data_IF_460824544099
#
_entry.id   IF_460824544099
#
_cell.length_a   1.000
_cell.length_b   1.000
_cell.length_c   1.000
_cell.angle_alpha   90.00
_cell.angle_beta   90.00
_cell.angle_gamma   90.00
#
_symmetry.space_group_name_H-M   'P 1'
#
loop_
_entity.id
_entity.type
_entity.pdbx_description
1 polymer ?
#
# COMPACT_ATOMS: atom_id res chain seq x y z
N UNK A 1 -3.21 -24.34 -1.80
CA UNK A 1 -2.39 -23.75 -0.62
C UNK A 1 -0.95 -22.94 -1.59
N UNK A 2 -1.31 -21.96 -1.54
CA UNK A 2 -0.42 -21.30 -2.34
C UNK A 2 0.72 -20.15 -1.74
N UNK A 3 2.03 -20.04 -1.75
CA UNK A 3 2.98 -19.63 -1.10
C UNK A 3 3.57 -18.58 -2.36
N UNK A 4 3.46 -17.32 -1.51
CA UNK A 4 4.25 -16.16 -2.54
C UNK A 4 5.25 -15.34 -1.66
N UNK A 5 6.29 -14.96 -2.16
CA UNK A 5 7.36 -14.45 -1.89
C UNK A 5 7.32 -13.11 -2.59
N UNK A 6 6.99 -11.90 -1.40
CA UNK A 6 7.37 -10.39 -1.83
C UNK A 6 8.81 -10.29 -2.31
N UNK A 7 9.48 -9.26 -3.29
CA UNK A 7 10.45 -8.98 -3.46
C UNK A 7 10.82 -7.51 -4.82
N UNK A 8 11.69 -7.03 -4.62
CA UNK A 8 11.91 -5.86 -5.83
C UNK A 8 11.73 -6.72 -7.23
N UNK A 9 10.97 -5.86 -7.63
CA UNK A 9 10.52 -6.32 -9.35
C UNK A 9 10.35 -4.98 -9.76
N UNK A 10 10.70 -5.68 -11.23
CA UNK A 10 11.09 -4.39 -12.50
C UNK A 10 9.82 -3.86 -12.64
N UNK A 11 8.54 -4.68 -12.91
CA UNK A 11 6.78 -3.41 -12.41
C UNK A 11 7.06 -3.27 -11.49
N UNK A 12 6.14 -1.87 -10.89
CA UNK A 12 5.88 -0.99 -10.30
C UNK A 12 4.77 -2.04 -9.46
N UNK A 13 4.05 -2.67 -9.94
CA UNK A 13 2.87 -3.14 -9.37
C UNK A 13 2.61 -4.50 -9.90
N UNK A 14 2.55 -5.61 -8.77
CA UNK A 14 2.09 -7.29 -8.90
C UNK A 14 1.11 -7.72 -8.39
N UNK A 15 0.25 -8.47 -9.45
CA UNK A 15 -1.13 -8.83 -8.22
C UNK A 15 -0.25 -9.90 -7.53
N UNK A 16 -0.10 -10.58 -6.42
CA UNK A 16 0.14 -11.42 -5.71
C UNK A 16 -0.96 -12.67 -5.46
N UNK A 17 -2.31 -12.04 -5.05
CA UNK A 17 -3.77 -13.18 -4.61
C UNK A 17 -4.67 -12.34 -4.89
N UNK A 18 -5.90 -13.36 -4.84
CA UNK A 18 -6.86 -12.80 -4.77
C UNK A 18 -7.64 -13.96 -3.65
N UNK A 19 -8.04 -13.21 -1.94
CA UNK A 19 -8.77 -14.42 -1.20
C UNK A 19 -10.11 -13.67 -1.00
N UNK A 20 -11.08 -14.50 -1.65
CA UNK A 20 -12.73 -14.07 -1.83
C UNK A 20 -12.63 -12.55 -1.86
N UNK A 21 -13.13 -11.63 -1.26
CA UNK A 21 -13.10 -10.27 -1.69
C UNK A 21 -12.10 -8.99 -1.76
N UNK A 22 -10.97 -10.15 -1.49
CA UNK A 22 -9.64 -9.03 -1.10
C UNK A 22 -8.81 -9.06 -1.70
N UNK A 23 -8.21 -8.32 -2.76
CA UNK A 23 -7.28 -8.35 -3.51
C UNK A 23 -5.82 -8.32 -2.68
N UNK A 24 -4.58 -8.96 -2.82
CA UNK A 24 -2.67 -8.61 -2.74
C UNK A 24 -2.43 -8.45 -3.68
N UNK A 25 -1.15 -6.73 -3.55
CA UNK A 25 -0.73 -6.51 -4.72
C UNK A 25 0.44 -6.06 -3.65
N UNK A 26 1.72 -6.37 -4.40
CA UNK A 26 3.03 -5.95 -4.24
C UNK A 26 3.17 -5.21 -5.14
N UNK A 27 3.83 -3.73 -4.54
CA UNK A 27 3.97 -2.52 -4.71
C UNK A 27 5.79 -2.42 -4.66
N UNK A 28 6.66 -2.17 -5.82
CA UNK A 28 8.03 -2.06 -5.69
C UNK A 28 8.17 -0.67 -6.11
N UNK A 29 8.69 -0.22 -5.15
CA UNK A 29 9.45 1.64 -5.42
C UNK A 29 10.38 1.76 -5.43
N UNK A 30 11.28 1.68 -6.47
CA UNK A 30 12.87 2.69 -6.12
C UNK A 30 12.63 3.63 -5.36
N UNK A 31 14.04 3.53 -4.66
CA UNK A 31 14.59 4.94 -4.02
C UNK A 31 13.94 6.14 -4.89
N UNK A 32 13.41 7.25 -3.64
CA UNK A 32 12.95 8.48 -4.59
C UNK A 32 11.68 8.33 -5.29
N UNK A 33 11.19 7.30 -5.79
CA UNK A 33 10.18 7.21 -6.58
C UNK A 33 8.96 7.81 -5.74
N UNK A 34 8.00 8.69 -6.31
CA UNK A 34 6.57 8.87 -6.55
C UNK A 34 5.45 8.86 -6.96
N UNK A 35 4.50 8.03 -5.68
CA UNK A 35 3.38 7.69 -6.76
C UNK A 35 2.20 8.86 -6.47
N UNK A 36 2.14 9.58 -7.26
CA UNK A 36 1.61 11.36 -7.21
C UNK A 36 0.02 10.79 -6.54
N UNK A 37 -0.47 12.09 -5.50
CA UNK A 37 -2.10 12.06 -4.83
C UNK A 37 -2.74 11.53 -5.68
N UNK A 38 -3.29 10.10 -5.23
CA UNK A 38 -4.60 9.66 -5.61
C UNK A 38 -5.43 8.81 -4.97
N UNK A 39 -6.41 8.60 -5.58
CA UNK A 39 -7.49 7.56 -4.13
C UNK A 39 -7.91 6.21 -5.08
N UNK A 40 -8.04 5.33 -4.08
CA UNK A 40 -9.06 4.48 -4.58
C UNK A 40 -10.41 3.98 -4.27
N UNK A 41 -10.97 3.20 -4.75
CA UNK A 41 -12.23 3.33 -4.21
C UNK A 41 -12.60 1.82 -3.25
N UNK A 42 -11.90 1.47 -2.10
CA UNK A 42 -11.32 0.45 -1.65
C UNK A 42 -11.05 0.32 -0.19
N UNK A 43 -11.13 -0.29 0.99
CA UNK A 43 -10.11 -0.06 2.34
C UNK A 43 -8.55 -0.46 1.52
N UNK A 44 -7.99 0.34 2.18
CA UNK A 44 -6.55 -0.19 1.58
C UNK A 44 -5.83 -0.37 2.96
N UNK A 45 -4.93 -1.30 2.81
CA UNK A 45 -4.32 -1.74 4.27
C UNK A 45 -2.68 -1.77 3.33
N UNK A 46 -2.17 -1.10 3.76
CA UNK A 46 -0.43 -0.96 2.94
C UNK A 46 0.43 -1.25 4.28
N UNK A 47 1.54 -2.60 3.61
CA UNK A 47 1.94 -2.60 5.08
C UNK A 47 3.69 -2.71 4.12
N UNK A 48 3.92 -1.80 5.17
CA UNK A 48 6.20 -2.08 4.35
C UNK A 48 6.67 -3.70 5.33
N UNK A 49 7.07 -4.22 3.85
CA UNK A 49 7.60 -5.38 4.27
C UNK A 49 9.35 -4.95 4.06
N UNK A 50 9.77 -3.90 3.41
CA UNK A 50 11.10 -3.82 3.49
C UNK A 50 11.07 -2.42 2.77
N UNK A 51 12.81 -2.00 3.22
CA UNK A 51 12.81 -0.09 2.81
C UNK A 51 11.49 0.76 3.53
N UNK A 52 11.58 1.95 3.31
CA UNK A 52 11.28 2.98 4.08
C UNK A 52 10.49 3.88 3.20
N UNK A 53 9.58 4.59 3.66
CA UNK A 53 8.75 5.04 2.75
C UNK A 53 7.75 6.38 3.40
N UNK A 54 7.68 7.58 2.90
CA UNK A 54 6.73 8.67 3.31
C UNK A 54 5.53 8.94 3.00
N UNK A 55 4.68 7.97 3.31
CA UNK A 55 3.06 8.01 3.52
C UNK A 55 2.42 9.37 3.50
N UNK A 56 1.69 9.72 3.42
CA UNK A 56 0.89 10.69 3.10
C UNK A 56 -0.95 11.21 3.01
N UNK A 57 -1.59 10.57 3.93
CA UNK A 57 -3.02 10.46 3.59
C UNK A 57 -3.53 11.72 4.21
N UNK A 58 -4.14 12.63 3.07
CA UNK A 58 -5.08 14.06 2.63
C UNK A 58 -6.35 13.97 4.03
N UNK A 59 -6.32 13.78 4.75
CA UNK A 59 -7.28 13.84 5.83
C UNK A 59 -7.06 14.79 6.70
N UNK A 60 -8.73 15.59 7.25
CA UNK A 60 -8.08 16.64 7.97
C UNK A 60 -7.45 16.68 9.21
N UNK A 61 -6.67 16.09 9.80
CA UNK A 61 -5.71 16.21 10.73
C UNK A 61 -4.49 15.35 10.52
N UNK A 62 -4.29 14.81 9.50
CA UNK A 62 -3.49 13.90 9.08
C UNK A 62 -2.08 14.62 8.46
N UNK A 63 -0.97 14.38 8.77
CA UNK A 63 0.30 14.78 7.78
C UNK A 63 1.20 13.53 7.41
N UNK A 64 2.10 13.76 6.75
CA UNK A 64 3.24 12.94 6.19
C UNK A 64 3.47 11.82 7.46
N UNK A 65 3.63 10.64 7.02
CA UNK A 65 3.79 9.74 8.07
C UNK A 65 5.28 9.21 7.47
N UNK A 66 6.67 8.72 8.34
CA UNK A 66 7.53 7.99 7.70
C UNK A 66 7.32 6.16 8.44
N UNK A 67 7.37 5.38 7.02
CA UNK A 67 7.09 3.90 7.34
C UNK A 67 8.06 3.34 7.16
N UNK A 68 8.80 2.01 8.03
CA UNK A 68 9.48 0.92 7.76
C UNK A 68 9.17 -0.02 8.05
N UNK A 69 10.26 -0.88 8.03
CA UNK A 69 9.36 -2.19 7.93
C UNK A 69 8.36 -2.93 8.76
N UNK A 70 7.88 -3.79 8.74
CA UNK A 70 6.88 -4.16 9.72
C UNK A 70 5.68 -3.40 10.29
N UNK A 71 5.68 -2.22 9.90
CA UNK A 71 4.46 -0.68 10.48
C UNK A 71 3.41 -1.34 9.14
N UNK A 72 2.51 -0.45 9.38
CA UNK A 72 1.04 -0.35 8.79
C UNK A 72 0.38 0.91 8.48
N UNK A 73 0.18 1.35 7.15
CA UNK A 73 -1.29 1.93 7.61
C UNK A 73 -2.43 1.29 6.97
N UNK A 74 -3.37 1.78 7.49
CA UNK A 74 -4.89 1.77 7.24
C UNK A 74 -5.57 3.18 6.44
N UNK A 75 -6.23 3.25 5.33
CA UNK A 75 -6.89 4.18 4.35
C UNK A 75 -8.27 3.85 3.67
N UNK A 76 -9.27 4.87 4.56
CA UNK A 76 -10.77 4.23 4.31
C UNK A 76 -11.01 4.72 2.22
N UNK A 77 -12.40 4.19 1.90
CA UNK A 77 -12.30 4.26 0.66
C UNK A 77 -12.14 5.70 0.41
N UNK A 78 -11.87 5.97 -0.92
CA UNK A 78 -11.76 7.87 -1.32
C UNK A 78 -11.35 8.39 -0.99
N UNK A 79 -9.96 7.91 0.21
CA UNK A 79 -9.19 8.90 0.74
C UNK A 79 -8.10 8.89 -0.36
N UNK A 80 -7.66 10.81 -0.70
CA UNK A 80 -6.77 10.67 -1.37
C UNK A 80 -5.22 10.51 -0.52
N UNK A 81 -4.36 9.69 -1.22
CA UNK A 81 -3.03 9.54 -0.80
C UNK A 81 -1.74 9.97 -1.62
N UNK A 82 -0.88 10.16 -1.27
CA UNK A 82 0.45 9.65 -1.60
C UNK A 82 1.73 8.98 -0.76
N UNK A 83 2.50 8.68 -1.81
CA UNK A 83 3.30 7.95 -1.24
C UNK A 83 4.56 8.38 -1.67
N UNK A 84 5.90 8.12 -1.51
CA UNK A 84 7.62 8.42 -1.57
C UNK A 84 8.00 7.37 -0.96
N UNK A 85 8.71 6.51 -1.97
CA UNK A 85 9.92 5.73 -1.27
C UNK A 85 11.12 7.04 -0.79
N UNK A 86 11.76 6.25 0.18
CA UNK A 86 13.06 6.47 0.32
C UNK A 86 14.38 5.88 0.32
N UNK A 87 13.85 4.75 0.34
CA UNK A 87 14.88 4.24 -0.41
C UNK A 87 14.59 2.75 -0.72
N UNK A 88 14.41 1.70 -2.05
CA UNK A 88 14.26 0.56 -2.11
C UNK A 88 13.16 -0.12 -1.62
N UNK A 89 11.91 0.21 -1.73
CA UNK A 89 10.89 -0.41 -0.89
C UNK A 89 9.86 -1.19 -1.47
N UNK A 90 9.45 -2.50 -0.84
CA UNK A 90 8.79 -3.31 -1.19
C UNK A 90 7.39 -3.56 -0.28
N UNK A 91 6.42 -2.89 -0.64
CA UNK A 91 5.09 -3.01 0.33
C UNK A 91 3.63 -4.24 -0.24
N UNK A 92 3.33 -4.46 0.59
CA UNK A 92 2.05 -5.30 0.13
C UNK A 92 0.53 -4.26 0.52
N UNK A 93 0.10 -4.17 -0.39
CA UNK A 93 -1.45 -3.40 -0.46
C UNK A 93 -2.52 -5.10 -0.38
N UNK A 94 -3.33 -4.32 0.37
CA UNK A 94 -4.34 -5.23 0.93
C UNK A 94 -5.63 -4.54 -0.01
N UNK A 95 -6.31 -4.28 -0.61
CA UNK A 95 -7.58 -3.82 -0.93
C UNK A 95 -8.30 -4.70 -0.72
N UNK A 96 -9.65 -4.17 -0.44
CA UNK A 96 -11.07 -4.73 0.05
C UNK A 96 -12.05 -3.78 -0.35
N UNK A 97 -13.11 -4.56 -1.24
CA UNK A 97 -14.26 -3.64 -1.32
C UNK A 97 -14.76 -3.17 0.17
N UNK A 98 -15.79 -1.98 0.01
CA UNK A 98 -16.44 -1.15 0.79
C UNK A 98 -17.84 -2.08 1.20
N UNK A 99 -18.09 -2.32 2.23
CA UNK A 99 -19.54 -2.78 2.33
C UNK A 99 -19.18 -4.68 2.85
N UNK A 100 -17.73 -4.75 2.80
CA UNK A 100 -17.28 -5.86 2.87
C UNK A 100 -16.91 -5.95 4.68
N UNK A 101 -17.57 -7.09 5.84
CA UNK A 101 -16.82 -6.99 7.06
C UNK A 101 -17.12 -5.64 7.34
N UNK A 102 -18.37 -4.64 7.41
CA UNK A 102 -18.49 -3.91 8.14
C UNK A 102 -19.25 -4.56 8.30
N UNK A 103 -19.97 -4.64 10.17
CA UNK A 103 -20.97 -5.12 11.49
C UNK A 103 -22.06 -4.13 11.20
#
# INVERSE_FOLDING_TARGET
MEHHRFQMAEELTRRVAQGGPARVIQLSLPAGRVLDKHRVDAHLLTFVLWGRVVFEAFEPRGGPLTLGPAEMIAVGPGVPHRVESLEDAVLALVLVPPGVGEK
#
